data_IF_930657744552
#
_entry.id   IF_930657744552
#
_cell.length_a   1.000
_cell.length_b   1.000
_cell.length_c   1.000
_cell.angle_alpha   90.00
_cell.angle_beta   90.00
_cell.angle_gamma   90.00
#
_symmetry.space_group_name_H-M   'P 1'
#
loop_
_entity.id
_entity.type
_entity.pdbx_description
1 polymer ?
#
# COMPACT_ATOMS: atom_id res chain seq x y z
N UNK A 1 33.31 4.00 8.25
CA UNK A 1 32.46 3.00 7.27
C UNK A 1 30.95 2.99 7.46
N UNK A 2 29.96 3.82 7.24
CA UNK A 2 28.67 3.96 7.21
C UNK A 2 28.12 2.64 6.48
N UNK A 3 27.34 1.72 7.18
CA UNK A 3 26.40 0.72 6.57
C UNK A 3 25.45 1.33 5.80
N UNK A 4 25.70 1.15 4.82
CA UNK A 4 24.39 0.85 3.20
C UNK A 4 22.69 1.25 3.48
N UNK A 5 22.55 2.04 3.33
CA UNK A 5 20.84 2.09 4.33
C UNK A 5 19.92 1.23 3.10
N UNK A 6 20.51 0.24 2.38
CA UNK A 6 20.16 -0.31 0.83
C UNK A 6 20.02 -2.04 0.91
N UNK A 7 20.10 -2.54 1.88
CA UNK A 7 19.79 -3.72 2.17
C UNK A 7 18.51 -4.22 2.67
N UNK A 8 17.63 -3.63 2.92
CA UNK A 8 16.04 -3.87 3.05
C UNK A 8 15.22 -4.71 1.67
N UNK A 9 16.01 -5.59 1.42
CA UNK A 9 15.46 -6.30 0.03
C UNK A 9 13.53 -6.14 -0.03
N UNK A 10 13.56 -5.90 -1.03
CA UNK A 10 12.01 -5.40 -1.49
C UNK A 10 11.13 -6.99 -1.24
N UNK A 11 10.58 -5.93 -0.17
CA UNK A 11 9.30 -7.05 0.08
C UNK A 11 7.98 -6.93 -1.23
N UNK A 12 7.61 -7.77 -1.75
CA UNK A 12 6.64 -8.12 -2.78
C UNK A 12 5.38 -8.11 -1.77
N UNK A 13 4.49 -6.78 -2.57
CA UNK A 13 3.27 -6.26 -2.00
C UNK A 13 2.20 -7.27 -1.73
N UNK A 14 2.56 -8.80 -1.80
CA UNK A 14 1.73 -10.22 -1.64
C UNK A 14 2.03 -10.47 -0.14
N UNK A 15 3.64 -10.91 0.05
CA UNK A 15 4.18 -10.65 1.18
C UNK A 15 3.97 -9.80 2.47
N UNK A 16 4.29 -8.19 1.93
CA UNK A 16 4.17 -7.03 2.95
C UNK A 16 2.00 -7.40 3.26
N UNK A 17 1.46 -8.19 2.70
CA UNK A 17 0.20 -8.18 3.03
C UNK A 17 0.07 -9.29 3.84
N UNK A 18 0.71 -10.64 3.91
CA UNK A 18 0.30 -11.59 4.17
C UNK A 18 0.97 -11.31 6.03
N UNK A 19 2.17 -10.40 6.11
CA UNK A 19 2.87 -9.95 7.21
C UNK A 19 1.86 -9.21 8.26
N UNK A 20 0.99 -8.53 7.62
CA UNK A 20 0.64 -7.32 8.00
C UNK A 20 -1.03 -8.15 8.10
N UNK A 21 -1.72 -8.73 7.72
CA UNK A 21 -2.64 -9.67 7.99
C UNK A 21 -2.71 -10.48 8.98
N UNK A 22 -1.58 -11.21 9.50
CA UNK A 22 -1.53 -12.07 10.35
C UNK A 22 -1.38 -11.37 11.71
N UNK A 23 -0.90 -9.76 12.03
CA UNK A 23 -0.97 -9.34 12.90
C UNK A 23 -2.49 -8.39 13.06
N UNK A 24 -3.18 -7.95 11.99
CA UNK A 24 -4.50 -7.79 12.39
C UNK A 24 -5.40 -8.99 12.67
N UNK A 25 -5.33 -10.03 12.25
CA UNK A 25 -5.79 -11.76 12.63
C UNK A 25 -5.63 -11.78 14.41
N UNK A 26 -4.73 -10.82 15.13
CA UNK A 26 -4.26 -11.27 16.34
C UNK A 26 -3.73 -11.89 17.05
N UNK A 27 -2.38 -11.92 15.86
CA UNK A 27 -0.57 -12.21 15.86
C UNK A 27 -0.01 -11.28 17.00
N UNK A 28 0.93 -11.35 17.61
CA UNK A 28 1.79 -10.48 17.95
C UNK A 28 2.65 -9.75 17.06
N UNK A 29 2.88 -8.35 17.24
CA UNK A 29 3.76 -7.43 16.20
C UNK A 29 4.98 -7.78 16.63
N UNK A 30 5.74 -8.13 17.97
CA UNK A 30 7.28 -8.45 17.67
C UNK A 30 7.33 -9.59 17.27
N UNK A 31 6.46 -10.80 17.59
CA UNK A 31 6.79 -11.82 17.06
C UNK A 31 6.78 -12.12 15.56
N UNK A 32 5.75 -11.36 15.19
CA UNK A 32 5.85 -11.51 13.32
C UNK A 32 6.56 -10.30 12.85
N UNK A 33 7.37 -9.95 13.38
CA UNK A 33 8.26 -8.83 12.92
C UNK A 33 9.66 -9.22 12.66
N UNK A 34 9.55 -10.01 13.76
CA UNK A 34 10.93 -11.25 14.11
C UNK A 34 10.98 -11.94 12.86
N UNK A 35 9.87 -12.66 12.83
CA UNK A 35 9.80 -13.66 12.07
C UNK A 35 9.75 -13.77 10.20
N UNK A 36 9.47 -11.97 10.04
CA UNK A 36 9.68 -11.21 8.65
C UNK A 36 10.96 -10.82 8.66
N UNK A 37 11.47 -10.37 9.84
CA UNK A 37 12.95 -10.21 9.55
C UNK A 37 12.90 -8.40 9.22
N UNK A 38 12.28 -8.08 9.80
CA UNK A 38 12.04 -6.73 10.03
C UNK A 38 11.34 -5.83 11.37
N UNK A 39 12.20 -4.64 11.15
CA UNK A 39 11.75 -3.87 13.30
C UNK A 39 10.23 -4.01 13.36
N UNK A 40 9.75 -4.16 14.76
CA UNK A 40 8.45 -3.75 14.87
C UNK A 40 8.12 -2.27 14.41
N UNK A 41 8.66 -1.53 14.35
CA UNK A 41 8.85 -0.37 14.26
C UNK A 41 8.08 -0.11 12.32
N UNK A 42 8.90 -0.99 11.70
CA UNK A 42 8.62 -0.99 10.01
C UNK A 42 7.38 -1.85 9.64
N UNK A 43 6.98 -2.56 10.77
CA UNK A 43 5.74 -3.41 10.54
C UNK A 43 4.19 -2.38 11.17
N UNK A 44 4.83 -1.44 12.31
CA UNK A 44 3.63 -0.51 12.23
C UNK A 44 3.88 0.25 11.34
N UNK A 45 4.39 0.50 10.45
CA UNK A 45 4.41 1.47 10.07
C UNK A 45 3.59 1.25 8.43
N UNK A 46 3.68 -0.25 8.27
CA UNK A 46 2.99 -1.28 7.40
C UNK A 46 1.45 -1.05 7.79
N UNK A 47 1.02 -1.38 8.87
CA UNK A 47 -0.44 -1.34 9.30
C UNK A 47 -0.72 -0.02 9.30
N UNK A 48 -0.34 0.99 9.61
CA UNK A 48 -0.99 2.49 9.51
C UNK A 48 -1.60 2.79 8.28
N UNK A 49 -0.42 2.15 7.27
CA UNK A 49 -0.52 2.61 5.97
C UNK A 49 -1.70 1.63 5.17
N UNK A 50 -1.78 0.63 5.95
CA UNK A 50 -3.05 -0.38 5.34
C UNK A 50 -3.92 0.24 5.63
N UNK A 51 -4.61 0.59 6.95
CA UNK A 51 -5.66 1.12 8.01
C UNK A 51 -6.03 2.19 6.53
N UNK A 52 -4.86 3.09 6.95
CA UNK A 52 -5.44 4.53 5.99
C UNK A 52 -5.89 4.16 4.54
N UNK A 53 -5.30 3.64 3.89
CA UNK A 53 -4.98 2.68 2.48
C UNK A 53 -7.02 2.05 2.25
N UNK A 54 -7.41 1.39 3.23
CA UNK A 54 -8.70 0.81 3.59
C UNK A 54 -9.74 2.13 4.04
N UNK A 55 -9.17 2.61 4.39
CA UNK A 55 -10.18 3.18 4.74
C UNK A 55 -10.24 4.58 3.87
N UNK A 56 -9.82 5.16 3.02
CA UNK A 56 -9.03 5.64 1.17
C UNK A 56 -9.96 4.83 0.71
N UNK A 57 -9.88 3.77 0.22
CA UNK A 57 -10.78 2.81 -0.71
C UNK A 57 -12.40 2.86 -0.14
N UNK A 58 -12.62 2.48 1.03
CA UNK A 58 -14.21 3.03 1.41
C UNK A 58 -14.38 4.03 1.29
N UNK A 59 -13.65 5.04 1.64
CA UNK A 59 -14.70 6.50 1.35
C UNK A 59 -14.46 6.61 -0.12
N UNK A 60 -13.74 6.52 -0.99
CA UNK A 60 -13.74 6.62 -2.25
C UNK A 60 -15.07 5.82 -3.06
N UNK A 61 -14.89 4.37 -2.85
CA UNK A 61 -16.14 3.87 -3.39
C UNK A 61 -17.61 4.57 -3.11
N UNK A 62 -17.80 5.28 -2.04
CA UNK A 62 -18.70 6.26 -1.97
C UNK A 62 -19.15 7.69 -2.58
N UNK A 63 -18.29 8.23 -3.43
CA UNK A 63 -17.92 9.32 -3.84
C UNK A 63 -16.91 9.80 -5.13
N UNK A 64 -15.72 9.18 -5.28
CA UNK A 64 -14.93 9.20 -6.56
C UNK A 64 -15.40 9.54 -8.12
N UNK A 65 -15.70 10.64 -8.36
CA UNK A 65 -15.92 10.92 -10.02
C UNK A 65 -14.38 11.36 -10.70
N UNK A 66 -13.36 10.69 -10.11
CA UNK A 66 -12.23 11.08 -10.66
C UNK A 66 -11.97 9.82 -11.80
N UNK A 67 -12.72 8.41 -11.52
CA UNK A 67 -12.77 7.81 -12.61
C UNK A 67 -13.72 8.14 -14.15
N UNK A 68 -14.53 9.05 -13.75
CA UNK A 68 -15.62 9.24 -14.38
C UNK A 68 -14.54 10.65 -15.68
N UNK A 69 -13.51 11.39 -14.28
CA UNK A 69 -12.94 12.75 -15.19
C UNK A 69 -11.55 11.73 -15.89
N UNK A 70 -11.43 11.30 -15.48
CA UNK A 70 -10.25 10.22 -16.10
C UNK A 70 -10.52 9.59 -17.54
N UNK A 71 -11.94 9.20 -17.43
CA UNK A 71 -12.41 8.94 -18.73
C UNK A 71 -12.89 9.65 -19.07
N UNK A 72 -13.58 10.94 -19.08
CA UNK A 72 -13.90 12.21 -20.22
C UNK A 72 -12.42 12.80 -20.51
N UNK A 73 -11.26 12.66 -19.98
CA UNK A 73 -9.82 13.35 -19.96
C UNK A 73 -9.10 12.13 -21.15
N UNK A 74 -9.60 10.93 -20.93
CA UNK A 74 -9.02 10.02 -22.35
C UNK A 74 -10.16 10.04 -23.44
N UNK A 75 -11.44 10.38 -23.15
CA UNK A 75 -11.84 10.46 -24.40
C UNK A 75 -11.67 11.52 -25.32
N UNK A 76 -11.23 12.86 -24.54
CA UNK A 76 -11.09 14.33 -24.89
C UNK A 76 -9.56 13.90 -25.57
N UNK A 77 -8.54 13.25 -25.01
CA UNK A 77 -7.56 13.09 -25.25
C UNK A 77 -7.23 12.47 -26.91
N UNK A 78 -8.28 11.63 -26.85
CA UNK A 78 -8.32 10.60 -28.31
C UNK A 78 -9.07 11.96 -29.18
N UNK A 79 -10.04 11.89 -28.65
CA UNK A 79 -10.70 13.65 -30.21
C UNK A 79 -9.59 14.11 -31.00
N UNK A 80 -8.41 14.78 -29.97
CA UNK A 80 -7.47 15.59 -30.37
C UNK A 80 -6.30 15.35 -30.96
N UNK A 81 -6.08 13.62 -30.66
CA UNK A 81 -5.39 13.28 -31.44
C UNK A 81 -5.44 12.32 -32.55
N UNK A 82 -6.75 11.65 -33.03
CA UNK A 82 -7.37 11.43 -34.12
C UNK A 82 -7.56 12.10 -34.97
N UNK A 83 -7.76 13.93 -34.86
CA UNK A 83 -7.60 14.97 -36.42
C UNK A 83 -6.36 14.96 -36.72
#
# INVERSE_FOLDING_TARGET
>A
MAKSKTERGRFSSRKEMEVVLRVLRGDDLDLVSRDAGITAATLSEWLDQFIASGQAALKSRAADGRDDELARLKALVGDLTMR
#
